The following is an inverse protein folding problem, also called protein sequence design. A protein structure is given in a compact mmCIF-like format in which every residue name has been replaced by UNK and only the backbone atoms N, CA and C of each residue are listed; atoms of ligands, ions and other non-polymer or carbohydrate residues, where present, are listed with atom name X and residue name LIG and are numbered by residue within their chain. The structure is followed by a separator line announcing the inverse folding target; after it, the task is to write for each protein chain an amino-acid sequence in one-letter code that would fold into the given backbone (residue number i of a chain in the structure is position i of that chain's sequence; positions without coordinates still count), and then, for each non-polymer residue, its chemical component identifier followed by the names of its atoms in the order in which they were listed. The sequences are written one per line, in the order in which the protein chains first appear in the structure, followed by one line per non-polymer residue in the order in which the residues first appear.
data_IF_334046075830
#
_entry.id   IF_334046075830
#
_cell.length_a   1.000
_cell.length_b   1.000
_cell.length_c   1.000
_cell.angle_alpha   90.00
_cell.angle_beta   90.00
_cell.angle_gamma   90.00
#
_symmetry.space_group_name_H-M   'P 1'
#
loop_
_entity.id
_entity.type
_entity.pdbx_description
1 polymer ?
#
# COMPACT_ATOMS: atom_id res chain seq x y z
N UNK A 1 28.28 7.49 7.59
CA UNK A 1 26.77 7.56 7.49
C UNK A 1 27.06 5.34 7.62
N UNK A 2 26.11 5.12 8.71
CA UNK A 2 26.89 3.26 8.78
C UNK A 2 26.02 2.74 7.31
N UNK A 3 26.17 1.48 7.38
CA UNK A 3 25.40 0.68 6.36
C UNK A 3 23.86 0.74 6.12
N UNK A 4 23.63 0.62 7.00
CA UNK A 4 21.59 0.87 7.17
C UNK A 4 21.38 2.25 6.46
N UNK A 5 22.14 3.19 7.06
CA UNK A 5 21.45 4.38 6.25
C UNK A 5 21.55 4.52 4.53
N UNK A 6 22.42 3.98 3.99
CA UNK A 6 22.46 3.95 2.82
C UNK A 6 21.79 3.30 1.99
N UNK A 7 21.41 1.65 2.70
CA UNK A 7 20.13 0.81 1.86
C UNK A 7 18.76 1.49 2.23
N UNK A 8 18.77 2.48 3.41
CA UNK A 8 17.79 2.92 3.58
C UNK A 8 17.49 4.22 2.45
N UNK A 9 18.57 4.68 2.72
CA UNK A 9 18.19 5.88 1.28
C UNK A 9 18.49 5.27 -0.22
N UNK A 10 18.98 4.25 -0.55
CA UNK A 10 18.98 3.48 -1.84
C UNK A 10 17.73 2.98 -2.33
N UNK A 11 17.39 2.57 -1.01
CA UNK A 11 16.01 1.86 -0.93
C UNK A 11 14.79 3.29 -1.48
N UNK A 12 14.68 3.71 -0.54
CA UNK A 12 13.77 4.81 -1.43
C UNK A 12 14.03 5.87 -2.46
N UNK A 13 15.06 5.82 -2.92
CA UNK A 13 15.60 6.18 -3.98
C UNK A 13 15.25 5.34 -5.20
N UNK A 14 15.24 4.21 -5.36
CA UNK A 14 15.01 2.64 -5.94
C UNK A 14 13.20 3.05 -6.07
N UNK A 15 12.51 3.18 -4.96
CA UNK A 15 11.01 3.02 -4.92
C UNK A 15 10.69 4.79 -5.94
N UNK A 16 11.27 5.75 -5.40
CA UNK A 16 11.03 6.77 -6.21
C UNK A 16 10.65 6.74 -8.14
N UNK A 17 11.93 6.03 -7.71
CA UNK A 17 12.19 6.20 -9.27
C UNK A 17 11.52 5.21 -9.91
N UNK A 18 11.08 3.86 -9.35
CA UNK A 18 9.44 3.11 -9.68
C UNK A 18 8.57 3.62 -10.02
N UNK A 19 8.15 4.46 -9.34
CA UNK A 19 7.49 5.37 -9.07
C UNK A 19 7.33 6.27 -10.32
N UNK A 20 8.01 6.52 -10.68
CA UNK A 20 7.66 7.69 -11.85
C UNK A 20 7.90 7.25 -12.81
N UNK A 21 9.04 6.07 -13.09
CA UNK A 21 8.34 4.95 -14.37
C UNK A 21 7.18 4.34 -14.31
N UNK A 22 6.44 4.27 -13.75
CA UNK A 22 4.51 3.43 -13.48
C UNK A 22 4.08 4.75 -13.38
N UNK A 23 4.46 6.13 -13.52
CA UNK A 23 3.70 7.27 -13.85
C UNK A 23 3.46 7.49 -15.36
N UNK A 24 4.82 7.38 -16.11
CA UNK A 24 4.96 7.57 -17.24
C UNK A 24 4.36 6.45 -18.08
N UNK A 25 4.13 5.56 -17.57
CA UNK A 25 3.91 4.01 -18.33
C UNK A 25 2.35 4.13 -18.18
N UNK A 26 1.78 4.88 -17.19
CA UNK A 26 0.19 4.69 -17.15
C UNK A 26 -0.05 4.56 -16.22
N UNK A 27 0.42 4.90 -15.30
CA UNK A 27 -0.29 4.89 -13.55
C UNK A 27 -0.44 6.77 -13.27
N UNK A 28 -1.55 6.99 -12.69
CA UNK A 28 -2.39 8.18 -12.38
C UNK A 28 -1.40 9.14 -12.45
N UNK A 29 -0.98 10.26 -12.80
CA UNK A 29 -0.39 11.12 -12.25
C UNK A 29 -0.32 11.96 -10.46
N UNK A 30 -1.47 12.07 -10.31
CA UNK A 30 -1.49 12.47 -8.83
C UNK A 30 -1.25 11.39 -7.91
N UNK A 31 -1.04 9.90 -8.30
CA UNK A 31 -1.16 9.01 -7.45
C UNK A 31 0.18 7.93 -7.90
N UNK A 32 1.06 8.08 -8.47
CA UNK A 32 1.94 7.58 -8.85
C UNK A 32 1.96 6.07 -8.51
N UNK A 33 2.87 5.62 -6.70
CA UNK A 33 3.21 4.29 -6.12
C UNK A 33 2.05 4.38 -5.03
N UNK A 34 0.63 4.97 -4.91
CA UNK A 34 0.14 5.39 -3.41
C UNK A 34 -0.67 3.97 -2.98
N UNK A 35 -0.04 3.61 -2.45
CA UNK A 35 -0.64 1.95 -1.35
C UNK A 35 -2.27 2.52 -1.24
N UNK A 36 -2.01 3.61 0.09
CA UNK A 36 -4.39 4.16 0.03
C UNK A 36 -4.84 4.18 -1.07
N UNK A 37 -4.03 5.24 -2.19
CA UNK A 37 -5.31 5.09 -3.50
C UNK A 37 -5.33 3.59 -4.15
N UNK A 38 -4.69 3.08 -3.89
CA UNK A 38 -4.76 1.69 -4.96
C UNK A 38 -5.81 0.57 -4.13
N UNK A 39 -5.07 0.65 -2.65
CA UNK A 39 -6.42 0.04 -2.08
C UNK A 39 -7.81 0.61 -2.15
N UNK A 40 -8.01 1.61 -1.95
CA UNK A 40 -9.14 2.03 -2.42
C UNK A 40 -9.97 1.39 -3.78
N UNK A 41 -8.97 1.49 -4.82
CA UNK A 41 -9.24 1.06 -6.71
C UNK A 41 -9.46 -0.33 -6.35
N UNK A 42 -8.77 -1.10 -5.48
CA UNK A 42 -8.92 -2.59 -5.18
C UNK A 42 -10.56 -2.76 -4.42
N UNK A 43 -10.63 -2.21 -3.27
CA UNK A 43 -11.53 -2.26 -2.88
C UNK A 43 -13.14 -1.84 -3.14
N UNK A 44 -13.11 -0.50 -4.28
CA UNK A 44 -13.74 -0.75 -5.51
C UNK A 44 -13.87 -1.79 -6.73
N UNK A 45 -12.51 -2.46 -7.30
CA UNK A 45 -12.80 -3.32 -8.33
C UNK A 45 -13.35 -4.63 -7.36
N UNK A 46 -13.36 -5.19 -6.18
CA UNK A 46 -13.79 -6.12 -5.88
C UNK A 46 -15.26 -5.96 -5.06
N UNK A 47 -15.84 -4.84 -5.37
CA UNK A 47 -17.28 -4.04 -5.23
C UNK A 47 -17.75 -4.30 -3.68
N UNK A 48 -16.59 -3.47 -2.54
CA UNK A 48 -16.68 -2.92 -1.62
C UNK A 48 -17.31 -1.46 -1.34
N UNK A 49 -17.56 -0.90 -2.65
CA UNK A 49 -17.96 0.31 -3.05
C UNK A 49 -18.45 0.59 -4.69
N UNK A 50 -19.38 1.26 -4.73
CA UNK A 50 -19.70 1.47 -6.04
C UNK A 50 -19.59 2.89 -6.76
N UNK A 51 -18.35 3.16 -6.19
CA UNK A 51 -17.55 4.62 -6.46
C UNK A 51 -16.83 4.50 -8.01
N UNK A 52 -17.53 4.17 -9.22
CA UNK A 52 -17.34 3.62 -10.90
C UNK A 52 -15.96 4.45 -11.31
N UNK A 53 -15.74 5.23 -10.83
CA UNK A 53 -14.65 6.22 -11.53
C UNK A 53 -13.13 5.56 -10.36
N UNK A 54 -13.21 4.42 -9.64
CA UNK A 54 -11.85 3.79 -8.99
C UNK A 54 -12.60 2.77 -9.09
N UNK A 55 -12.53 2.08 -10.06
CA UNK A 55 -12.78 0.32 -9.39
C UNK A 55 -11.32 -0.53 -10.58
N UNK A 56 -10.31 -0.84 -10.06
CA UNK A 56 -9.52 -1.50 -10.43
C UNK A 56 -8.44 -2.56 -9.70
N UNK A 57 -8.12 -3.70 -10.43
CA UNK A 57 -7.27 -4.49 -9.20
C UNK A 57 -6.08 -4.01 -9.81
N UNK A 58 -5.38 -3.37 -8.57
CA UNK A 58 -3.82 -3.02 -8.66
C UNK A 58 -2.81 -3.63 -8.52
N UNK A 59 -2.14 -4.80 -9.67
CA UNK A 59 -0.96 -5.63 -9.70
C UNK A 59 0.11 -5.04 -8.74
N UNK A 60 0.39 -3.95 -8.74
CA UNK A 60 0.88 -3.50 -7.83
C UNK A 60 1.25 -3.77 -6.46
N UNK A 61 -0.08 -3.65 -5.83
CA UNK A 61 -0.01 -4.35 -4.40
C UNK A 61 0.07 -6.04 -4.15
N UNK A 62 -0.38 -6.23 -5.34
CA UNK A 62 -0.55 -7.74 -5.43
C UNK A 62 1.08 -7.86 -5.71
N UNK A 63 2.08 -7.21 -6.10
CA UNK A 63 3.04 -7.63 -6.41
C UNK A 63 4.13 -7.44 -5.11
N UNK A 64 3.70 -5.89 -4.12
CA UNK A 64 4.43 -5.75 -3.10
C UNK A 64 3.80 -6.79 -1.90
N UNK A 65 2.73 -7.68 -1.59
CA UNK A 65 1.95 -8.72 -1.15
C UNK A 65 3.98 -10.14 -1.04
N UNK A 66 3.39 -10.17 -2.53
CA UNK A 66 3.78 -11.22 -2.94
C UNK A 66 5.84 -11.19 -2.64
N UNK A 67 5.95 -10.19 -2.89
CA UNK A 67 7.54 -10.18 -2.86
C UNK A 67 7.49 -10.07 -1.50
N UNK A 68 7.12 -9.06 -0.22
CA UNK A 68 7.32 -9.50 1.04
C UNK A 68 7.29 -10.52 1.55
N UNK A 69 6.29 -10.89 0.83
CA UNK A 69 6.64 -13.00 1.25
C UNK A 69 7.60 -13.45 1.31
N UNK A 70 7.55 -13.24 0.37
CA UNK A 70 9.17 -13.91 -0.65
C UNK A 70 10.20 -14.02 -0.28
N UNK A 71 10.50 -12.50 0.12
CA UNK A 71 11.52 -12.14 1.04
C UNK A 71 11.75 -12.43 2.41
N UNK A 72 10.31 -12.50 2.69
CA UNK A 72 10.42 -13.32 4.08
C UNK A 72 10.67 -14.29 4.36
N UNK A 73 10.69 -15.20 3.82
CA UNK A 73 10.83 -16.95 3.74
C UNK A 73 12.07 -16.60 2.91
N UNK A 74 12.71 -16.46 1.93
CA UNK A 74 13.70 -16.45 1.70
C UNK A 74 14.68 -16.17 2.84
N UNK A 75 14.53 -14.89 3.63
CA UNK A 75 15.51 -14.34 5.02
C UNK A 75 15.19 -15.05 6.14
N UNK A 76 14.34 -16.24 6.67
CA UNK A 76 13.96 -16.95 7.43
C UNK A 76 13.41 -16.63 8.59
N UNK A 77 12.49 -15.11 8.47
CA UNK A 77 12.12 -13.77 8.69
C UNK A 77 10.10 -14.26 9.04
N UNK A 78 10.37 -15.28 8.18
CA UNK A 78 8.21 -15.18 8.08
C UNK A 78 8.08 -15.88 9.50
N UNK A 79 7.06 -14.92 10.26
CA UNK A 79 6.29 -15.23 11.17
C UNK A 79 4.89 -14.99 11.50
N UNK A 80 3.44 -15.75 11.79
CA UNK A 80 3.16 -15.35 11.56
C UNK A 80 2.50 -14.75 12.99
N UNK A 81 1.89 -13.34 13.37
CA UNK A 81 1.31 -12.49 14.40
C UNK A 81 0.01 -13.05 14.47
N UNK A 82 -0.38 -12.36 15.70
CA UNK A 82 -1.98 -11.74 15.58
C UNK A 82 -2.48 -11.58 17.17
N UNK A 83 -3.62 -11.52 17.50
CA UNK A 83 -4.05 -11.21 19.25
C UNK A 83 -3.94 -9.71 19.73
N UNK A 84 -3.11 -8.84 19.24
CA UNK A 84 -3.84 -7.52 20.31
C UNK A 84 -4.44 -6.91 19.65
N UNK A 85 -5.48 -6.47 20.65
CA UNK A 85 -6.31 -4.82 20.54
C UNK A 85 -7.03 -5.04 18.92
N UNK A 86 -7.77 -5.86 18.53
CA UNK A 86 -7.87 -5.98 16.74
C UNK A 86 -8.97 -5.05 16.84
N UNK A 87 -9.85 -4.71 17.50
CA UNK A 87 -10.66 -3.98 17.15
C UNK A 87 -10.14 -2.13 17.05
N UNK A 88 -9.85 -2.04 18.29
CA UNK A 88 -8.70 -0.58 17.97
C UNK A 88 -8.05 -0.14 16.68
N UNK A 89 -7.07 -1.44 16.64
CA UNK A 89 -6.10 -1.43 15.52
C UNK A 89 -7.06 -1.40 13.88
N UNK A 90 -8.38 -1.74 13.98
CA UNK A 90 -9.33 -1.83 13.06
C UNK A 90 -9.92 -0.42 13.15
N UNK A 91 -10.32 -0.16 13.71
CA UNK A 91 -11.12 1.24 13.84
C UNK A 91 -9.63 2.28 13.72
N UNK A 92 -8.62 2.26 14.64
CA UNK A 92 -7.39 3.29 13.62
C UNK A 92 -7.25 3.30 12.34
N UNK A 93 -7.25 1.71 11.63
CA UNK A 93 -7.15 2.04 9.94
C UNK A 93 -7.98 2.59 8.91
N UNK A 94 -9.84 2.55 9.86
CA UNK A 94 -10.77 3.12 9.44
C UNK A 94 -10.72 4.91 9.19
N UNK A 95 -9.73 5.30 10.45
CA UNK A 95 -9.67 6.60 10.66
C UNK A 95 -8.16 6.98 9.58
N UNK A 96 -7.21 6.08 9.66
CA UNK A 96 -6.31 6.80 8.52
C UNK A 96 -6.62 6.46 7.83
N UNK A 97 -7.21 5.54 6.64
CA UNK A 97 -8.09 5.42 5.63
C UNK A 97 -8.79 6.92 4.75
N UNK A 98 -9.47 7.10 5.83
CA UNK A 98 -10.38 8.26 5.86
C UNK A 98 -9.42 9.87 5.66
N UNK A 99 -8.76 9.55 6.61
CA UNK A 99 -7.86 11.04 6.45
C UNK A 99 -6.70 10.87 5.48
N UNK A 100 -6.40 9.77 4.81
CA UNK A 100 -5.20 9.65 3.75
C UNK A 100 -6.08 9.71 2.59
N UNK A 101 -7.71 9.71 2.58
CA UNK A 101 -8.18 9.75 1.06
C UNK A 101 -9.00 11.14 1.06
N UNK A 102 -9.22 11.95 2.03
CA UNK A 102 -9.88 13.41 2.14
C UNK A 102 -8.96 14.17 2.62
N UNK A 103 -7.77 14.01 2.85
CA UNK A 103 -6.88 14.97 3.05
C UNK A 103 -5.45 14.70 1.91
N UNK A 104 -6.07 13.61 1.23
CA UNK A 104 -4.64 13.16 -0.03
C UNK A 104 -3.27 12.93 0.71
N UNK A 105 -3.20 12.71 1.78
CA UNK A 105 -1.99 12.97 2.82
C UNK A 105 -0.90 11.76 2.81
N UNK A 106 -0.91 10.86 1.62
CA UNK A 106 -0.25 9.62 1.89
C UNK A 106 1.36 9.90 1.47
N UNK A 107 1.88 9.62 2.69
CA UNK A 107 3.85 10.25 2.57
C UNK A 107 4.25 10.25 1.37
N UNK A 108 4.14 8.86 0.68
CA UNK A 108 5.13 8.71 -0.59
C UNK A 108 4.21 9.19 -1.68
N UNK A 109 3.16 9.51 -1.67
CA UNK A 109 1.84 10.27 -2.43
C UNK A 109 2.42 11.60 -2.73
N UNK A 110 2.66 12.26 -1.82
CA UNK A 110 2.91 13.54 -1.27
C UNK A 110 3.93 13.93 -1.56
N UNK A 111 5.35 13.45 -0.92
CA UNK A 111 6.67 13.14 -1.70
C UNK A 111 7.05 13.60 -3.27
N UNK A 112 6.07 12.49 -3.97
CA UNK A 112 5.90 12.55 -5.55
C UNK A 112 5.14 13.72 -5.72
N UNK A 113 4.10 14.67 -5.59
CA UNK A 113 3.48 14.98 -5.68
C UNK A 113 4.06 16.65 -5.86
N UNK A 114 5.02 16.73 -4.27
CA UNK A 114 6.07 18.05 -4.35
C UNK A 114 6.81 17.61 -5.33
N UNK A 115 7.50 16.36 -5.46
CA UNK A 115 8.49 16.48 -6.74
C UNK A 115 7.90 16.86 -8.15
N UNK A 116 6.60 16.51 -8.29
CA UNK A 116 6.14 17.17 -9.55
C UNK A 116 5.41 18.18 -9.58
N UNK A 117 5.83 19.13 -8.44
CA UNK A 117 5.43 20.80 -8.39
C UNK A 117 4.47 20.99 -7.69
N UNK A 118 3.72 19.88 -7.07
CA UNK A 118 2.46 20.86 -6.67
C UNK A 118 2.47 20.80 -4.76
N UNK A 119 2.60 22.50 -4.98
CA UNK A 119 2.93 22.64 -3.38
C UNK A 119 1.86 22.24 -2.36
N UNK A 120 0.19 22.13 -2.93
CA UNK A 120 -0.82 21.41 -1.95
C UNK A 120 -0.40 20.08 -0.82
N UNK A 121 1.02 19.46 -1.66
CA UNK A 121 1.18 18.02 -0.67
C UNK A 121 2.12 18.56 0.21
N UNK A 122 2.64 20.01 0.15
CA UNK A 122 3.23 20.26 1.51
C UNK A 122 2.02 20.49 3.12
N UNK A 123 1.25 21.09 2.29
CA UNK A 123 0.14 20.83 3.64
C UNK A 123 -0.56 19.70 3.81
N UNK A 124 -0.13 18.84 3.30
CA UNK A 124 -0.90 17.16 3.15
C UNK A 124 0.59 16.80 4.41
N UNK A 125 1.21 16.56 3.71
CA UNK A 125 2.36 16.21 4.48
C UNK A 125 2.69 16.86 5.69
N UNK A 126 2.48 18.29 6.33
CA UNK A 126 2.61 18.44 7.82
C UNK A 126 1.66 18.18 8.39
N UNK A 127 0.19 18.05 8.05
CA UNK A 127 -0.97 17.65 8.45
C UNK A 127 -0.23 15.91 9.40
N UNK A 128 -0.10 15.07 8.19
CA UNK A 128 0.55 13.88 8.08
C UNK A 128 2.13 13.84 9.50
N UNK A 129 2.62 15.04 9.47
CA UNK A 129 3.66 15.23 10.90
C UNK A 129 2.93 15.54 11.97
N UNK A 130 2.11 16.00 11.91
CA UNK A 130 1.45 16.72 12.99
C UNK A 130 0.51 15.67 13.61
N UNK A 131 -0.26 14.60 12.63
CA UNK A 131 -1.15 13.67 12.97
C UNK A 131 -0.25 12.44 13.66
N UNK A 132 1.18 12.05 13.06
CA UNK A 132 2.19 11.81 13.75
C UNK A 132 2.43 11.58 15.20
N UNK A 133 3.03 13.23 15.29
CA UNK A 133 3.36 13.97 16.56
C UNK A 133 2.27 13.52 17.74
N UNK A 134 1.04 13.75 17.33
CA UNK A 134 -0.12 13.85 18.46
C UNK A 134 -0.26 12.76 18.81
N UNK A 135 -0.03 11.32 17.36
CA UNK A 135 0.16 9.80 17.82
C UNK A 135 0.84 9.35 18.82
N UNK A 136 2.15 10.70 18.57
CA UNK A 136 3.36 9.83 19.45
C UNK A 136 3.12 10.39 21.06
N UNK A 137 2.49 11.57 21.22
CA UNK A 137 2.57 11.95 22.36
C UNK A 137 1.41 11.29 23.05
N UNK A 138 0.44 10.30 22.45
CA UNK A 138 -0.35 10.02 23.24
C UNK A 138 -0.13 8.40 23.58
N UNK A 139 0.78 7.93 22.52
CA UNK A 139 1.81 6.68 22.94
C UNK A 139 2.78 6.98 24.23
N UNK A 140 3.38 8.40 24.22
CA UNK A 140 4.13 8.30 25.40
C UNK A 140 3.10 8.80 26.74
N UNK A 141 1.85 9.19 26.59
CA UNK A 141 0.98 8.88 27.85
C UNK A 141 0.33 7.93 28.84
N UNK A 142 1.17 6.62 28.44
CA UNK A 142 0.83 5.31 28.49
C UNK A 142 -0.04 4.74 27.65
N UNK A 143 -0.80 4.96 26.73
CA UNK A 143 -1.58 4.05 25.44
C UNK A 143 -0.59 2.96 24.99
N UNK A 144 -1.20 1.99 25.41
CA UNK A 144 -0.47 1.19 24.72
C UNK A 144 -1.45 -0.28 23.90
N UNK A 145 -1.14 -0.39 22.43
CA UNK A 145 -1.91 -1.83 21.84
C UNK A 145 -1.74 -3.00 22.02
N UNK A 146 -1.58 -3.50 23.49
CA UNK A 146 -0.98 -4.99 23.28
C UNK A 146 0.37 -5.31 22.58
N UNK A 147 1.39 -6.10 23.19
CA UNK A 147 1.91 -6.63 22.43
C UNK A 147 1.48 -8.12 21.49
N UNK A 148 2.10 -7.88 20.07
CA UNK A 148 1.69 -9.06 18.87
C UNK A 148 1.91 -10.40 19.41
N UNK A 149 1.05 -11.20 19.50
CA UNK A 149 1.34 -12.68 19.73
C UNK A 149 1.78 -13.41 18.64
N UNK A 150 3.31 -14.48 18.39
CA UNK A 150 2.77 -15.23 17.40
C UNK A 150 1.62 -16.65 17.69
N UNK A 151 1.58 -16.54 16.23
CA UNK A 151 0.12 -17.26 16.19
C UNK A 151 0.38 -18.80 16.48
N UNK A 152 0.08 -19.29 16.95
CA UNK A 152 0.23 -21.34 16.55
C UNK A 152 0.26 -21.50 15.18
N UNK A 153 -0.67 -21.24 14.17
CA UNK A 153 -0.38 -21.85 12.93
C UNK A 153 -0.04 -20.89 12.05
N UNK A 154 1.21 -21.21 11.31
CA UNK A 154 2.04 -20.39 10.35
C UNK A 154 0.90 -20.12 8.69
N UNK A 155 -0.37 -20.62 8.53
CA UNK A 155 -1.34 -20.63 8.16
C UNK A 155 -1.95 -19.06 8.09
N UNK A 156 -2.54 -18.39 8.79
CA UNK A 156 -3.12 -17.36 9.05
C UNK A 156 -2.19 -16.42 8.16
N UNK A 157 -0.70 -16.22 8.32
CA UNK A 157 0.40 -15.37 7.53
C UNK A 157 0.07 -15.68 5.91
N UNK A 158 -0.20 -16.87 5.89
CA UNK A 158 -0.43 -17.67 4.21
C UNK A 158 -1.51 -17.46 3.19
N UNK A 159 -2.87 -16.79 4.23
CA UNK A 159 -3.66 -16.44 3.64
C UNK A 159 -3.63 -15.19 2.83
N UNK A 160 -3.38 -13.99 3.32
CA UNK A 160 -3.29 -13.08 2.67
C UNK A 160 -2.75 -12.83 1.57
N UNK A 161 -1.49 -13.63 1.12
CA UNK A 161 -0.62 -14.17 -0.21
C UNK A 161 -1.54 -14.78 -1.27
N UNK A 162 -2.06 -16.15 -0.38
CA UNK A 162 -2.78 -16.60 -1.51
C UNK A 162 -3.94 -16.12 -1.95
N UNK A 163 -4.92 -15.46 -1.08
CA UNK A 163 -6.28 -14.19 -1.58
C UNK A 163 -5.71 -13.37 -2.63
N UNK A 164 -4.41 -12.93 -2.20
CA UNK A 164 -3.92 -11.89 -3.20
C UNK A 164 -3.83 -12.58 -4.49
N UNK A 165 -2.80 -13.74 -4.65
CA UNK A 165 -2.62 -14.54 -5.66
C UNK A 165 -3.94 -14.66 -6.87
N UNK A 166 -5.10 -15.19 -5.98
CA UNK A 166 -6.26 -15.61 -6.27
C UNK A 166 -6.99 -14.38 -7.23
N UNK A 167 -7.04 -13.20 -6.52
CA UNK A 167 -7.32 -12.13 -7.29
C UNK A 167 -6.29 -12.07 -8.78
N UNK A 168 -5.14 -11.94 -8.69
CA UNK A 168 -4.27 -12.12 -9.97
C UNK A 168 -4.72 -12.93 -10.45
N UNK A 169 -4.94 -14.25 -10.20
CA UNK A 169 -5.36 -15.61 -11.76
C UNK A 169 -6.89 -14.54 -12.28
N UNK A 170 -7.44 -14.02 -11.22
CA UNK A 170 -8.89 -13.39 -11.54
C UNK A 170 -8.59 -12.50 -12.26
N UNK A 171 -7.85 -11.63 -12.37
CA UNK A 171 -7.51 -10.02 -13.04
C UNK A 171 -6.70 -11.20 -14.84
N UNK A 172 -5.76 -11.63 -14.42
CA UNK A 172 -5.37 -11.95 -15.54
C UNK A 172 -6.45 -13.18 -16.56
N UNK A 173 -7.47 -13.80 -15.75
CA UNK A 173 -8.29 -14.40 -16.63
C UNK A 173 -9.43 -13.61 -17.54
N UNK A 174 -9.34 -11.96 -17.11
CA UNK A 174 -10.75 -11.45 -17.49
C UNK A 174 -11.96 -12.04 -17.49
N UNK A 175 -12.13 -12.98 -16.42
CA UNK A 175 -13.31 -13.91 -16.36
C UNK A 175 -14.55 -12.38 -15.94
N UNK A 176 -15.51 -12.14 -16.94
CA UNK A 176 -16.43 -11.72 -16.48
C UNK A 176 -17.80 -12.94 -16.63
N UNK A 177 -17.91 -13.07 -15.15
CA UNK A 177 -19.15 -13.90 -14.97
C UNK A 177 -20.45 -13.27 -15.20
N UNK A 178 -20.61 -12.24 -15.53
CA UNK A 178 -22.12 -11.98 -15.94
C UNK A 178 -21.55 -10.50 -16.78
N UNK A 179 -22.35 -10.63 -18.14
CA UNK A 179 -22.37 -9.18 -19.01
C UNK A 179 -23.00 -8.72 -18.69
N UNK A 180 -24.17 -8.35 -17.43
CA UNK A 180 -25.03 -7.58 -17.47
C UNK A 180 -24.84 -6.86 -15.94
N UNK A 181 -24.31 -7.76 -15.23
CA UNK A 181 -23.80 -7.07 -13.66
C UNK A 181 -22.93 -6.85 -13.40
N UNK A 182 -21.47 -6.81 -15.14
CA UNK A 182 -20.00 -7.30 -14.16
C UNK A 182 -19.58 -8.74 -13.92
N UNK A 183 -18.49 -9.00 -14.35
CA UNK A 183 -17.88 -10.34 -13.82
C UNK A 183 -17.54 -9.68 -11.86
N UNK A 184 -16.59 -10.58 -11.15
CA UNK A 184 -16.41 -10.60 -9.92
C UNK A 184 -15.21 -9.16 -9.82
N UNK A 185 -14.61 -8.79 -10.72
CA UNK A 185 -13.89 -7.21 -10.76
C UNK A 185 -14.59 -6.13 -11.53
N UNK A 186 -15.09 -4.90 -10.74
CA UNK A 186 -15.12 -3.74 -11.50
C UNK A 186 -14.51 -3.65 -12.24
N UNK A 187 -14.27 -2.88 -13.42
CA UNK A 187 -13.32 -1.88 -14.12
C UNK A 187 -14.20 -0.44 -14.59
N UNK A 188 -13.22 0.72 -13.89
CA UNK A 188 -13.87 1.86 -14.21
C UNK A 188 -13.66 2.20 -15.85
N UNK A 189 -14.54 2.56 -16.37
CA UNK A 189 -14.17 2.87 -18.55
C UNK A 189 -13.79 5.02 -18.08
N UNK A 190 -13.62 5.81 -16.66
CA UNK A 190 -12.98 6.78 -16.74
C UNK A 190 -12.44 7.07 -15.47
N UNK A 191 -11.94 7.90 -15.40
CA UNK A 191 -11.53 8.46 -14.27
C UNK A 191 -10.17 7.29 -13.81
N UNK A 192 -9.28 7.67 -12.46
CA UNK A 192 -7.97 7.12 -11.81
C UNK A 192 -8.19 5.89 -12.12
N UNK A 193 -9.42 5.18 -12.05
CA UNK A 193 -9.18 3.66 -12.18
C UNK A 193 -8.91 2.77 -13.43
N UNK A 194 -9.45 3.93 -14.68
CA UNK A 194 -8.92 3.44 -15.92
C UNK A 194 -7.43 3.88 -16.33
N UNK A 195 -7.06 4.45 -15.93
CA UNK A 195 -5.62 4.96 -16.15
C UNK A 195 -4.44 3.51 -15.17
N UNK A 196 -3.38 2.50 -15.95
CA UNK A 196 -2.85 2.11 -15.19
C UNK A 196 -1.71 1.85 -16.19
N UNK A 197 -0.89 1.07 -15.37
CA UNK A 197 0.70 0.69 -16.53
C UNK A 197 -0.13 -0.57 -16.60
N UNK A 198 1.03 -1.76 -17.70
CA UNK A 198 0.74 -2.36 -18.22
C UNK A 198 1.11 -3.73 -16.27
N UNK A 199 0.33 -4.33 -16.69
CA UNK A 199 -0.13 -5.78 -15.62
C UNK A 199 1.39 -6.18 -15.14
N UNK A 200 2.21 -6.68 -16.46
CA UNK A 200 3.60 -7.30 -16.20
C UNK A 200 4.71 -6.37 -15.63
N UNK A 201 4.21 -4.98 -15.90
CA UNK A 201 5.76 -4.08 -15.13
C UNK A 201 4.83 -3.52 -14.00
N UNK A 202 3.76 -3.80 -13.61
CA UNK A 202 3.07 -3.18 -12.08
C UNK A 202 3.76 -4.74 -11.37
N UNK A 203 3.27 -5.73 -11.96
CA UNK A 203 3.53 -6.93 -11.27
C UNK A 203 5.35 -6.72 -10.75
N UNK A 204 5.82 -6.61 -11.43
CA UNK A 204 7.63 -6.99 -11.44
C UNK A 204 7.70 -5.54 -10.56
N UNK A 205 7.35 -4.65 -11.06
CA UNK A 205 7.76 -3.36 -9.86
C UNK A 205 7.27 -3.52 -8.01
N UNK A 206 6.22 -3.86 -8.19
CA UNK A 206 5.34 -4.75 -7.03
C UNK A 206 6.22 -5.27 -6.26
N UNK A 207 7.06 -6.74 -7.21
CA UNK A 207 7.43 -7.46 -6.55
C UNK A 207 9.08 -6.88 -5.92
N UNK A 208 9.71 -6.08 -6.76
CA UNK A 208 10.70 -5.06 -6.12
C UNK A 208 10.71 -4.42 -5.05
N UNK A 209 9.87 -3.71 -4.88
CA UNK A 209 9.49 -2.34 -4.06
C UNK A 209 9.11 -3.60 -3.16
N UNK A 210 8.40 -4.78 -2.96
CA UNK A 210 8.13 -5.95 -1.52
C UNK A 210 9.20 -6.19 -0.92
N UNK A 211 10.07 -6.49 -2.24
CA UNK A 211 11.64 -7.17 -1.76
C UNK A 211 12.58 -6.37 -0.87
N UNK A 212 12.46 -4.73 -1.52
CA UNK A 212 13.20 -3.67 -1.26
C UNK A 212 12.79 -3.30 0.02
N UNK A 213 11.56 -2.92 0.72
CA UNK A 213 10.50 -2.78 1.68
C UNK A 213 11.18 -3.53 3.05
N UNK A 214 10.60 -5.18 2.33
CA UNK A 214 10.98 -6.30 3.27
C UNK A 214 12.27 -5.51 3.63
N UNK A 215 12.88 -5.93 3.13
CA UNK A 215 14.93 -5.85 3.50
C UNK A 215 15.13 -4.36 4.13
N UNK A 216 14.59 -3.20 3.73
CA UNK A 216 15.35 -1.86 4.32
C UNK A 216 14.09 -1.92 5.74
N UNK A 217 13.10 -2.45 5.97
CA UNK A 217 12.03 -1.86 6.69
C UNK A 217 11.42 -0.22 6.67
N UNK A 218 11.72 -0.07 5.44
CA UNK A 218 11.44 1.60 5.52
C UNK A 218 10.00 2.05 5.67
N UNK A 219 9.78 2.77 6.78
CA UNK A 219 8.53 3.17 7.14
C UNK A 219 8.92 5.34 7.18
N UNK A 220 7.67 5.17 6.49
CA UNK A 220 7.89 7.01 6.57
C UNK A 220 7.08 7.79 7.49
N UNK A 221 6.44 7.14 8.42
CA UNK A 221 5.88 7.62 9.53
C UNK A 221 7.32 7.45 10.84
N UNK A 222 7.99 6.17 10.84
CA UNK A 222 9.00 5.81 11.42
C UNK A 222 9.98 7.11 11.64
N UNK A 223 10.34 7.42 10.41
CA UNK A 223 11.35 8.37 10.13
C UNK A 223 11.57 9.23 11.15
N UNK A 224 9.99 9.82 11.45
CA UNK A 224 9.37 11.11 12.58
C UNK A 224 9.16 10.72 13.70
N UNK A 225 8.94 9.06 13.97
CA UNK A 225 8.47 8.86 15.28
C UNK A 225 9.76 8.57 16.13
N UNK A 226 10.44 7.76 15.43
CA UNK A 226 11.93 7.26 15.80
C UNK A 226 13.11 8.06 16.25
#
# INVERSE_FOLDING_TARGET
MTREKWLILGGGLLIGAIASVLVKMGNPPNMGFCIACFQRDIAGAIGLHRAGVVQYMRPEIIGIILGVFLSSIIAGEFKSRGGSSTFVRFIMGVFMMIGALVFLGCPLRDILRMAGGDLNAVVGLLGFIAGVGAGVYFLRNGFNLGRYEYSHSSFGGLLLPMVFAFFLFLLIKENVFNPEAGGPLFFSQSGPGSMYAPIILSLIAGLLVGFIAQKTRLCLSGGIRD
#
